data_IF_600037586546
#
_entry.id   IF_600037586546
#
_cell.length_a   1.000
_cell.length_b   1.000
_cell.length_c   1.000
_cell.angle_alpha   90.00
_cell.angle_beta   90.00
_cell.angle_gamma   90.00
#
_symmetry.space_group_name_H-M   'P 1'
#
loop_
_entity.id
_entity.type
_entity.pdbx_description
1 polymer ?
#
# COMPACT_ATOMS: atom_id res chain seq x y z
N UNK A 1 -1.90 -7.83 9.20
CA UNK A 1 -3.59 -7.16 9.52
C UNK A 1 -3.57 -7.59 10.95
N UNK A 2 -3.79 -6.09 11.63
CA UNK A 2 -4.00 -6.35 12.98
C UNK A 2 -2.98 -5.78 13.88
N UNK A 3 -1.74 -5.18 13.06
CA UNK A 3 -0.64 -4.90 13.75
C UNK A 3 -0.85 -3.37 14.13
N UNK A 4 -1.54 -2.71 14.12
CA UNK A 4 -1.97 -1.21 15.49
C UNK A 4 -1.62 -0.35 13.99
N UNK A 5 -1.96 -0.73 12.61
CA UNK A 5 -1.50 0.52 11.93
C UNK A 5 -2.58 1.61 11.98
N UNK A 6 -3.77 1.47 11.80
CA UNK A 6 -4.84 2.71 12.33
C UNK A 6 -4.37 3.08 13.32
N UNK A 7 -3.97 2.81 14.87
CA UNK A 7 -3.84 3.30 15.80
C UNK A 7 -2.73 4.25 15.97
N UNK A 8 -1.53 3.72 15.17
CA UNK A 8 -0.70 5.02 15.11
C UNK A 8 -0.91 5.80 13.92
N UNK A 9 -1.79 5.84 13.25
CA UNK A 9 -2.15 7.15 11.76
C UNK A 9 -2.93 7.82 13.02
N UNK A 10 -4.37 7.24 13.92
CA UNK A 10 -4.68 8.37 14.80
C UNK A 10 -3.44 9.46 15.75
N UNK A 11 -2.75 8.02 16.53
CA UNK A 11 -1.64 9.21 16.71
C UNK A 11 -1.43 10.44 16.19
N UNK A 12 -0.70 9.94 14.87
CA UNK A 12 -0.06 11.09 13.73
C UNK A 12 -1.05 12.19 13.50
N UNK A 13 -2.69 11.75 13.36
CA UNK A 13 -3.22 12.76 12.76
C UNK A 13 -3.55 13.45 14.03
N UNK A 14 -3.77 12.72 15.31
CA UNK A 14 -3.92 13.99 16.21
C UNK A 14 -3.06 14.70 16.69
N UNK A 15 -2.12 14.24 16.26
CA UNK A 15 -0.31 15.25 16.23
C UNK A 15 -0.62 16.65 15.18
N UNK A 16 -1.32 16.26 14.18
CA UNK A 16 -1.30 17.22 13.11
C UNK A 16 -2.89 18.30 13.58
N UNK A 17 -3.68 17.65 14.18
CA UNK A 17 -5.05 18.20 14.78
C UNK A 17 -4.94 19.42 15.91
N UNK A 18 -4.08 18.88 16.58
CA UNK A 18 -3.48 19.81 17.92
C UNK A 18 -2.46 21.15 17.43
N UNK A 19 -2.34 21.09 16.26
CA UNK A 19 -1.59 22.20 15.59
C UNK A 19 -2.55 22.76 14.30
N UNK A 20 -3.94 22.96 14.72
CA UNK A 20 -4.91 23.20 13.66
C UNK A 20 -4.62 23.06 12.16
N UNK A 21 -4.29 21.82 12.10
CA UNK A 21 -3.89 21.54 10.54
C UNK A 21 -4.62 20.08 10.33
N UNK A 22 -5.10 20.46 8.76
CA UNK A 22 -6.08 19.68 8.30
C UNK A 22 -5.58 17.96 7.87
N UNK A 23 -6.49 17.23 8.34
CA UNK A 23 -5.84 16.33 7.70
C UNK A 23 -7.55 15.11 6.64
N UNK A 24 -6.80 14.46 6.00
CA UNK A 24 -7.21 13.72 4.45
C UNK A 24 -7.10 12.33 5.01
N UNK A 25 -8.10 11.15 5.16
CA UNK A 25 -7.92 9.83 5.32
C UNK A 25 -8.57 9.42 3.73
N UNK A 26 -7.63 8.27 2.99
CA UNK A 26 -8.25 8.46 1.46
C UNK A 26 -8.04 6.60 1.94
N UNK A 27 -9.40 6.06 2.17
CA UNK A 27 -9.30 4.64 2.21
C UNK A 27 -10.58 3.70 1.16
N UNK A 28 -10.21 2.88 0.88
CA UNK A 28 -11.14 1.74 0.30
C UNK A 28 -12.51 2.29 1.16
N UNK A 29 -14.01 2.06 0.07
CA UNK A 29 -15.09 2.22 0.29
C UNK A 29 -15.46 1.10 1.19
N UNK A 30 -14.82 -0.13 1.57
CA UNK A 30 -15.08 -0.85 2.39
C UNK A 30 -14.69 -0.83 3.57
N UNK A 31 -13.45 -0.14 3.70
CA UNK A 31 -13.28 0.57 5.13
C UNK A 31 -13.72 1.82 5.65
N UNK A 32 -14.04 2.64 4.92
CA UNK A 32 -14.76 3.83 5.74
C UNK A 32 -15.34 3.88 6.80
N UNK A 33 -16.15 2.78 7.20
CA UNK A 33 -16.92 2.70 8.86
C UNK A 33 -16.02 2.62 9.23
N UNK A 34 -14.60 2.01 9.22
CA UNK A 34 -13.50 2.06 10.63
C UNK A 34 -12.97 3.48 11.02
N UNK A 35 -13.19 4.36 9.90
CA UNK A 35 -12.36 5.67 9.61
C UNK A 35 -13.79 6.38 10.48
N UNK A 36 -14.58 6.88 9.76
CA UNK A 36 -15.89 7.24 10.50
C UNK A 36 -16.40 6.84 11.52
N UNK A 37 -15.90 5.88 12.26
CA UNK A 37 -16.32 5.43 13.97
C UNK A 37 -15.38 6.33 14.56
N UNK A 38 -13.91 6.60 14.50
CA UNK A 38 -13.50 7.08 15.51
C UNK A 38 -13.73 9.15 15.54
N UNK A 39 -14.09 9.29 14.30
CA UNK A 39 -14.16 10.98 14.22
C UNK A 39 -15.98 11.43 14.65
N UNK A 40 -16.73 10.25 14.60
CA UNK A 40 -18.02 10.44 14.91
C UNK A 40 -18.28 9.94 16.73
N UNK A 41 -19.22 11.23 17.14
CA UNK A 41 -19.74 10.86 19.01
C UNK A 41 -20.58 9.27 18.77
N UNK A 42 -19.75 8.18 18.63
CA UNK A 42 -20.90 7.08 19.21
C UNK A 42 -20.33 6.57 19.96
N UNK A 43 -20.78 5.62 20.86
CA UNK A 43 -20.48 4.69 21.63
C UNK A 43 -19.73 4.06 21.80
N UNK A 44 -19.40 3.14 20.56
CA UNK A 44 -18.67 2.52 19.40
C UNK A 44 -17.00 2.88 19.86
N UNK A 45 -17.19 4.16 19.47
CA UNK A 45 -15.96 5.17 19.50
C UNK A 45 -14.91 4.99 20.80
N UNK A 46 -14.03 4.50 21.10
CA UNK A 46 -13.23 4.41 22.18
C UNK A 46 -12.12 5.81 22.36
N UNK A 47 -12.12 6.28 21.44
CA UNK A 47 -11.74 7.37 21.10
C UNK A 47 -12.52 8.64 21.16
N UNK A 48 -13.83 8.94 21.54
CA UNK A 48 -14.75 9.63 21.19
C UNK A 48 -14.29 11.20 22.19
N UNK A 49 -13.47 10.79 23.39
CA UNK A 49 -12.90 12.11 24.45
C UNK A 49 -11.85 12.48 23.61
N UNK A 50 -11.13 11.82 22.38
CA UNK A 50 -10.35 12.92 22.21
C UNK A 50 -10.14 13.72 20.43
N UNK A 51 -11.86 13.77 20.14
CA UNK A 51 -12.45 14.76 18.88
C UNK A 51 -11.50 14.64 17.90
N UNK A 52 -11.76 13.82 16.64
CA UNK A 52 -11.52 13.48 15.94
C UNK A 52 -12.00 14.48 15.19
N UNK A 53 -11.60 15.25 13.88
CA UNK A 53 -12.06 16.26 13.19
C UNK A 53 -11.75 15.73 11.62
N UNK A 54 -10.85 14.82 11.35
CA UNK A 54 -10.09 14.92 9.75
C UNK A 54 -11.01 14.21 8.94
N UNK A 55 -11.09 14.55 7.36
CA UNK A 55 -12.00 14.02 6.68
C UNK A 55 -11.52 12.92 6.28
N UNK A 56 -12.45 11.99 5.42
CA UNK A 56 -12.87 10.66 5.09
C UNK A 56 -13.31 11.06 3.83
N UNK A 57 -12.35 10.48 2.92
CA UNK A 57 -12.50 9.99 1.12
C UNK A 57 -12.25 8.37 0.76
N UNK A 58 -12.92 7.91 -0.53
CA UNK A 58 -13.18 6.78 -0.62
C UNK A 58 -11.70 7.23 -1.83
N UNK A 59 -10.75 5.98 -2.20
CA UNK A 59 -9.82 6.24 -3.25
C UNK A 59 -10.35 6.17 -4.65
N UNK A 60 -11.74 5.63 -4.66
CA UNK A 60 -12.85 6.51 -6.17
C UNK A 60 -13.22 7.76 -6.26
N UNK A 61 -12.93 8.26 -4.95
CA UNK A 61 -13.43 9.43 -5.07
C UNK A 61 -12.84 10.66 -5.57
N UNK A 62 -11.61 10.48 -5.92
CA UNK A 62 -10.35 10.89 -6.71
C UNK A 62 -10.16 10.78 -8.32
N UNK A 63 -11.54 9.75 -8.54
CA UNK A 63 -11.78 9.80 -10.13
C UNK A 63 -13.13 10.44 -10.44
N UNK A 64 -13.79 11.18 -9.92
CA UNK A 64 -14.96 11.80 -9.75
C UNK A 64 -15.03 13.28 -9.54
N UNK A 65 -15.69 13.80 -10.99
CA UNK A 65 -15.87 15.53 -10.89
C UNK A 65 -16.60 16.19 -9.98
N UNK A 66 -17.63 15.35 -9.03
CA UNK A 66 -18.36 15.76 -8.72
C UNK A 66 -19.59 14.81 -7.48
N UNK A 67 -20.56 14.96 -6.77
CA UNK A 67 -21.17 14.48 -6.24
C UNK A 67 -20.79 14.26 -4.38
N UNK A 68 -21.40 13.57 -3.64
CA UNK A 68 -21.49 13.89 -2.36
C UNK A 68 -20.92 12.69 -1.90
N UNK A 69 -19.81 12.68 -1.01
CA UNK A 69 -19.09 11.53 -0.25
C UNK A 69 -19.15 11.64 1.67
N UNK A 70 -19.80 11.00 2.27
CA UNK A 70 -19.71 11.70 3.52
C UNK A 70 -20.09 13.12 4.31
N UNK A 71 -21.19 13.47 3.44
CA UNK A 71 -20.86 15.27 3.62
C UNK A 71 -20.70 15.76 2.81
N UNK A 72 -19.37 15.57 2.21
CA UNK A 72 -18.20 16.19 1.79
C UNK A 72 -19.09 16.58 0.09
N UNK A 73 -19.10 17.63 -0.79
CA UNK A 73 -19.41 18.06 -2.05
C UNK A 73 -17.95 17.87 -2.60
N UNK A 74 -17.91 17.37 -3.67
CA UNK A 74 -16.47 16.44 -4.49
C UNK A 74 -16.20 17.50 -5.65
N UNK A 75 -17.43 18.81 -5.92
CA UNK A 75 -17.05 19.57 -6.66
C UNK A 75 -16.45 21.10 -6.08
N UNK A 76 -16.83 20.71 -4.90
CA UNK A 76 -16.56 22.09 -3.79
C UNK A 76 -14.96 21.73 -2.91
N UNK A 77 -14.59 20.42 -2.88
CA UNK A 77 -13.79 20.45 -2.26
C UNK A 77 -11.99 21.17 -2.48
N UNK A 78 -11.95 21.60 -1.78
CA UNK A 78 -10.47 22.15 -2.51
C UNK A 78 -9.17 20.69 -1.59
N UNK A 79 -8.82 20.29 -3.05
CA UNK A 79 -8.07 19.25 -2.62
C UNK A 79 -6.77 19.93 -2.09
N UNK A 80 -6.26 20.58 -2.80
CA UNK A 80 -4.71 21.23 -1.85
C UNK A 80 -4.60 21.58 -0.37
N UNK A 81 -5.97 21.31 0.25
CA UNK A 81 -5.58 22.56 1.24
C UNK A 81 -5.70 21.48 2.54
N UNK A 82 -5.14 20.30 2.46
CA UNK A 82 -5.16 19.10 3.47
C UNK A 82 -3.05 19.38 4.04
N UNK A 83 -2.95 19.20 4.76
CA UNK A 83 -1.55 19.36 5.51
C UNK A 83 -1.08 18.03 5.82
N UNK A 84 -1.87 17.15 5.64
CA UNK A 84 -1.79 15.63 5.79
C UNK A 84 -2.41 15.05 5.03
N UNK A 85 -2.36 13.96 4.39
CA UNK A 85 -2.79 13.14 3.48
C UNK A 85 -2.58 11.83 4.26
N UNK A 86 -3.39 11.00 4.77
CA UNK A 86 -3.59 9.33 5.21
C UNK A 86 -3.83 8.79 3.92
N UNK A 87 -3.34 7.62 3.25
CA UNK A 87 -3.60 7.10 2.92
C UNK A 87 -3.48 5.34 3.45
N UNK A 88 -4.25 4.92 3.38
CA UNK A 88 -4.94 3.30 3.81
C UNK A 88 -5.09 2.41 2.71
N UNK A 89 -4.66 1.62 3.34
CA UNK A 89 -4.29 0.39 1.71
C UNK A 89 -3.81 0.85 0.40
N UNK A 90 -2.52 1.91 1.02
CA UNK A 90 -1.46 2.75 -0.05
C UNK A 90 -0.75 1.48 -1.46
N UNK A 91 -1.09 0.68 -1.56
CA UNK A 91 -0.73 -0.60 -2.59
C UNK A 91 -1.25 -0.14 -3.76
N UNK A 92 -3.01 0.44 -3.39
CA UNK A 92 -3.86 0.94 -4.73
C UNK A 92 -3.31 1.65 -5.25
N UNK A 93 -2.01 2.49 -5.09
CA UNK A 93 -1.64 3.42 -5.64
C UNK A 93 -0.13 3.49 -5.98
N UNK A 94 0.10 1.89 -6.51
CA UNK A 94 1.78 1.28 -6.75
C UNK A 94 1.53 1.74 -8.54
N UNK A 95 0.58 1.69 -8.98
CA UNK A 95 0.52 1.91 -11.02
C UNK A 95 0.47 3.06 -11.18
N UNK A 96 1.59 4.11 -11.79
CA UNK A 96 1.05 5.04 -12.27
C UNK A 96 0.49 5.28 -13.77
N UNK A 97 -0.80 5.13 -13.83
CA UNK A 97 -1.71 5.31 -15.21
C UNK A 97 -0.79 5.14 -16.68
N UNK A 98 -1.00 4.38 -17.76
CA UNK A 98 -0.07 4.29 -18.51
C UNK A 98 -0.88 5.01 -19.76
N UNK A 99 -2.10 5.42 -19.84
CA UNK A 99 -2.75 6.31 -20.82
C UNK A 99 -2.11 6.98 -20.44
N UNK A 100 -2.00 8.23 -22.00
CA UNK A 100 -1.97 9.52 -22.36
C UNK A 100 -3.18 10.49 -22.40
N UNK A 101 -4.06 9.70 -22.54
CA UNK A 101 -5.45 10.26 -22.42
C UNK A 101 -6.06 10.69 -21.13
N UNK A 102 -5.70 10.03 -19.66
CA UNK A 102 -7.14 9.98 -18.92
C UNK A 102 -5.90 9.91 -17.43
N UNK A 103 -6.46 11.18 -17.23
CA UNK A 103 -5.75 11.27 -15.59
C UNK A 103 -6.40 9.96 -14.93
N UNK A 104 -5.50 9.54 -14.08
CA UNK A 104 -5.39 8.20 -12.95
C UNK A 104 -5.63 8.73 -11.37
N UNK A 105 -6.17 8.15 -10.98
CA UNK A 105 -6.44 8.65 -9.72
C UNK A 105 -4.88 8.81 -8.60
N UNK A 106 -3.44 7.98 -9.24
CA UNK A 106 -2.39 8.60 -8.75
C UNK A 106 -2.01 10.04 -9.24
N UNK A 107 -2.44 10.00 -10.57
CA UNK A 107 -2.18 11.06 -11.07
C UNK A 107 -2.74 12.44 -10.53
N UNK A 108 -3.78 12.01 -10.39
CA UNK A 108 -4.99 13.33 -9.25
C UNK A 108 -4.73 13.45 -7.55
N UNK A 109 -4.45 11.97 -7.19
CA UNK A 109 -3.59 12.78 -5.92
C UNK A 109 -2.30 13.39 -6.29
N UNK A 110 -1.22 12.98 -6.85
CA UNK A 110 -0.05 13.79 -7.04
C UNK A 110 -0.11 15.39 -7.11
N UNK A 111 -1.01 15.63 -8.45
CA UNK A 111 -0.60 16.71 -8.92
C UNK A 111 -1.69 17.52 -8.10
N UNK A 112 -3.13 17.26 -7.72
CA UNK A 112 -4.17 18.03 -7.22
C UNK A 112 -3.72 18.26 -5.70
N UNK A 113 -3.25 16.92 -5.17
CA UNK A 113 -3.45 16.99 -3.52
C UNK A 113 -2.10 17.22 -3.24
N UNK A 114 -0.97 16.74 -3.34
CA UNK A 114 -0.12 16.66 -3.07
C UNK A 114 0.62 17.79 -3.63
N UNK A 115 1.22 18.16 -5.11
CA UNK A 115 2.19 18.97 -5.20
C UNK A 115 1.47 20.52 -4.97
N UNK A 116 0.33 20.80 -5.50
CA UNK A 116 -0.53 22.05 -5.60
C UNK A 116 -0.94 22.04 -3.96
N UNK A 117 -0.69 21.07 -2.54
CA UNK A 117 -1.10 21.74 -1.49
C UNK A 117 -0.09 22.34 -0.88
N UNK A 118 -0.17 22.56 0.32
CA UNK A 118 -0.33 23.27 1.43
C UNK A 118 1.41 23.28 1.97
N UNK A 119 2.38 22.07 1.21
CA UNK A 119 3.29 21.41 1.55
C UNK A 119 2.59 20.18 2.41
N UNK A 120 2.00 19.60 1.53
CA UNK A 120 1.15 18.25 2.03
C UNK A 120 2.32 17.09 2.56
N UNK A 121 1.91 16.63 3.98
CA UNK A 121 2.93 15.09 3.96
C UNK A 121 1.70 14.22 3.88
N UNK A 122 2.59 12.88 3.34
CA UNK A 122 1.76 12.05 3.18
C UNK A 122 2.35 10.93 4.04
N UNK A 123 1.15 10.38 4.46
CA UNK A 123 1.27 9.00 5.26
C UNK A 123 1.08 8.06 4.71
N UNK A 124 1.45 6.68 4.67
CA UNK A 124 0.90 5.19 3.95
C UNK A 124 0.76 4.03 4.93
N UNK A 125 -0.26 3.64 4.51
CA UNK A 125 -0.37 2.58 5.57
C UNK A 125 -0.82 1.08 4.51
N UNK A 126 0.40 0.25 4.51
CA UNK A 126 -0.09 -0.93 3.65
C UNK A 126 0.30 -2.18 4.55
N UNK A 127 -0.50 -3.65 4.38
CA UNK A 127 0.32 -4.86 4.69
C UNK A 127 1.40 -5.61 3.56
N UNK A 128 0.82 -5.12 2.15
CA UNK A 128 1.79 -5.43 0.78
C UNK A 128 2.45 -4.41 0.15
N UNK A 129 3.07 -3.51 0.93
CA UNK A 129 3.52 -2.71 0.20
C UNK A 129 4.26 -2.70 -0.98
N UNK A 130 5.22 -4.02 -1.20
CA UNK A 130 5.47 -5.03 -2.73
C UNK A 130 4.39 -5.62 -2.98
N UNK A 131 4.10 -5.83 -4.62
CA UNK A 131 3.82 -7.29 -4.78
C UNK A 131 4.50 -8.11 -5.58
N UNK A 132 5.13 -7.96 -7.17
CA UNK A 132 6.12 -8.47 -7.82
C UNK A 132 6.92 -7.47 -8.30
N UNK A 133 6.76 -6.15 -8.20
CA UNK A 133 8.34 -5.19 -8.40
C UNK A 133 7.99 -4.22 -7.59
N UNK A 134 9.94 -3.84 -7.29
CA UNK A 134 9.90 -2.60 -6.66
C UNK A 134 9.83 -1.49 -7.26
N UNK A 135 9.28 -1.30 -8.17
CA UNK A 135 8.48 -0.38 -9.17
C UNK A 135 7.67 -0.06 -8.29
N UNK A 136 6.25 -0.75 -7.77
CA UNK A 136 5.17 -1.12 -6.86
C UNK A 136 6.00 0.22 -5.92
N UNK A 137 6.71 -0.20 -5.12
CA UNK A 137 6.98 0.74 -4.02
C UNK A 137 7.32 1.95 -4.31
N UNK A 138 8.16 1.85 -5.42
CA UNK A 138 9.10 3.19 -5.93
C UNK A 138 7.36 4.41 -6.35
N UNK A 139 6.84 3.84 -6.78
CA UNK A 139 5.91 5.01 -7.47
C UNK A 139 4.81 4.99 -5.94
N UNK A 140 4.79 4.52 -4.73
CA UNK A 140 4.33 4.25 -3.71
C UNK A 140 4.92 6.06 -2.67
N UNK A 141 6.66 5.39 -3.17
CA UNK A 141 7.31 6.48 -2.36
C UNK A 141 7.56 7.84 -2.48
N UNK A 142 7.59 7.97 -4.28
CA UNK A 142 7.14 8.99 -4.75
C UNK A 142 6.09 10.16 -4.35
N UNK A 143 4.95 9.55 -3.98
CA UNK A 143 3.95 9.97 -3.34
C UNK A 143 4.12 11.09 -2.00
N UNK A 144 5.69 10.23 -1.07
CA UNK A 144 5.59 10.89 -0.07
C UNK A 144 6.91 12.33 -0.55
N UNK A 145 7.38 11.68 -1.64
CA UNK A 145 8.67 13.17 -2.07
C UNK A 145 8.33 14.16 -3.12
N UNK A 146 6.69 13.85 -3.59
CA UNK A 146 5.66 14.57 -4.72
C UNK A 146 6.47 14.42 -6.15
N UNK A 147 7.37 12.77 -5.89
CA UNK A 147 7.94 13.00 -7.67
C UNK A 147 9.20 13.35 -7.67
N UNK A 148 9.89 14.06 -6.76
CA UNK A 148 10.93 14.58 -6.67
C UNK A 148 12.33 14.34 -6.24
N UNK A 149 13.02 13.59 -6.46
CA UNK A 149 13.69 12.50 -5.78
C UNK A 149 14.82 13.51 -4.77
N UNK A 150 15.19 14.44 -5.51
CA UNK A 150 15.97 15.18 -4.87
C UNK A 150 15.67 15.95 -3.41
N UNK A 151 14.51 15.32 -3.26
CA UNK A 151 13.54 16.08 -1.72
C UNK A 151 14.03 14.77 -1.03
N UNK A 152 14.24 13.71 -1.11
CA UNK A 152 14.76 12.56 -0.54
C UNK A 152 15.96 12.24 -0.51
N UNK A 153 16.84 12.15 -1.32
CA UNK A 153 18.09 11.87 -1.51
C UNK A 153 19.06 12.56 -1.08
N UNK A 154 18.75 14.64 -0.76
CA UNK A 154 19.35 15.22 0.01
C UNK A 154 19.50 14.75 1.73
N UNK A 155 18.75 13.91 1.97
CA UNK A 155 17.87 13.50 3.66
C UNK A 155 19.07 12.10 3.77
N UNK A 156 19.24 11.22 2.69
CA UNK A 156 19.94 10.00 2.57
C UNK A 156 20.81 9.99 2.70
N UNK A 157 21.57 9.47 3.15
CA UNK A 157 22.94 9.03 2.85
C UNK A 157 23.21 7.88 2.54
N UNK A 158 23.52 7.92 0.86
CA UNK A 158 23.67 6.86 0.62
C UNK A 158 24.21 7.34 -0.99
N UNK A 159 24.83 6.53 -1.67
CA UNK A 159 26.14 6.72 -2.80
C UNK A 159 24.82 6.74 -4.07
N UNK A 160 24.48 6.51 -4.08
CA UNK A 160 23.74 6.09 -5.34
C UNK A 160 21.94 6.78 -5.33
N UNK A 161 21.59 7.49 -6.51
CA UNK A 161 20.28 8.26 -6.78
C UNK A 161 19.00 6.74 -6.66
N UNK A 162 17.86 7.42 -6.41
CA UNK A 162 16.59 6.35 -5.78
C UNK A 162 16.86 5.74 -7.11
N UNK A 163 16.92 6.33 -8.42
CA UNK A 163 15.63 5.43 -9.55
C UNK A 163 17.14 4.21 -9.99
N UNK A 164 18.59 4.48 -9.21
CA UNK A 164 19.81 3.06 -9.53
C UNK A 164 19.32 2.05 -8.39
N UNK A 165 18.97 3.08 -7.34
CA UNK A 165 18.45 2.20 -6.01
C UNK A 165 17.58 1.24 -6.57
N UNK A 166 15.85 1.66 -6.79
CA UNK A 166 14.84 0.39 -7.49
C UNK A 166 15.55 -0.25 -8.26
N UNK A 167 16.17 0.62 -9.31
CA UNK A 167 16.61 -0.49 -10.67
C UNK A 167 17.55 -1.67 -9.92
N UNK A 168 18.38 -1.69 -8.91
CA UNK A 168 19.70 -2.70 -8.80
C UNK A 168 18.74 -3.54 -7.84
N UNK A 169 17.44 -3.51 -7.14
CA UNK A 169 16.67 -4.14 -6.12
C UNK A 169 16.22 -4.49 -7.36
N UNK A 170 15.40 -4.34 -8.32
CA UNK A 170 14.41 -5.12 -9.88
C UNK A 170 15.55 -6.01 -9.93
N UNK A 171 16.80 -5.74 -10.67
CA UNK A 171 17.64 -6.78 -11.21
C UNK A 171 17.71 -7.64 -10.20
N UNK A 172 18.25 -7.65 -9.00
CA UNK A 172 18.35 -8.46 -7.97
C UNK A 172 16.99 -9.70 -7.46
N UNK A 173 16.02 -8.98 -7.47
CA UNK A 173 14.98 -9.88 -7.12
C UNK A 173 14.49 -10.82 -8.66
N UNK A 174 14.78 -10.20 -9.80
CA UNK A 174 14.46 -10.98 -11.21
C UNK A 174 15.84 -12.32 -10.81
N UNK A 175 17.18 -11.85 -10.10
CA UNK A 175 18.16 -12.59 -10.89
C UNK A 175 17.90 -13.90 -9.48
N UNK A 176 17.43 -13.63 -8.16
CA UNK A 176 16.43 -14.19 -6.81
C UNK A 176 15.29 -15.30 -7.63
N UNK A 177 14.44 -15.15 -8.25
CA UNK A 177 13.42 -15.56 -9.03
C UNK A 177 13.84 -16.64 -9.90
N UNK A 178 15.63 -16.57 -10.75
CA UNK A 178 15.57 -17.47 -11.55
C UNK A 178 16.39 -18.58 -11.13
N UNK A 179 16.64 -18.62 -9.92
CA UNK A 179 17.15 -19.60 -8.81
C UNK A 179 16.23 -20.65 -8.60
N UNK A 180 16.94 -21.79 -8.43
CA UNK A 180 15.98 -23.09 -8.55
C UNK A 180 14.89 -22.91 -7.15
N UNK A 181 13.59 -23.35 -7.17
CA UNK A 181 12.80 -23.10 -5.67
C UNK A 181 13.80 -23.58 -4.65
N UNK A 182 14.46 -24.48 -4.69
CA UNK A 182 14.83 -24.92 -3.32
C UNK A 182 15.91 -23.61 -2.66
N UNK A 183 16.75 -22.92 -3.96
CA UNK A 183 17.36 -21.74 -3.46
C UNK A 183 16.69 -20.82 -2.97
N UNK A 184 15.73 -20.22 -3.36
CA UNK A 184 14.58 -19.22 -3.62
C UNK A 184 14.32 -18.70 -1.65
N UNK A 185 15.60 -18.54 -0.94
CA UNK A 185 15.31 -18.66 0.96
C UNK A 185 15.49 -17.07 0.74
N UNK A 186 14.79 -16.76 1.95
CA UNK A 186 14.71 -14.93 2.60
C UNK A 186 16.42 -14.41 2.24
N UNK A 187 17.47 -15.59 2.84
CA UNK A 187 18.66 -15.08 2.96
C UNK A 187 19.61 -15.00 1.66
N UNK A 188 19.19 -15.63 0.78
CA UNK A 188 19.53 -15.48 -1.19
C UNK A 188 19.06 -13.98 -0.92
N UNK A 189 17.59 -13.54 -1.23
CA UNK A 189 17.38 -12.11 -1.76
C UNK A 189 18.03 -11.22 -0.75
N UNK A 190 18.27 -11.29 0.08
CA UNK A 190 18.73 -10.56 1.33
C UNK A 190 20.30 -10.29 0.76
N UNK A 191 21.29 -10.94 0.66
CA UNK A 191 22.11 -11.12 0.37
C UNK A 191 22.78 -10.72 -0.97
N UNK A 192 21.48 -10.57 -1.98
CA UNK A 192 21.54 -9.87 -3.36
C UNK A 192 21.15 -8.65 -3.63
N UNK A 193 20.37 -7.84 -2.63
CA UNK A 193 19.92 -6.73 -2.51
C UNK A 193 21.08 -5.59 -1.78
N UNK A 194 21.29 -4.24 -2.08
CA UNK A 194 22.06 -3.46 -1.78
C UNK A 194 21.78 -3.16 -0.51
N UNK A 195 22.86 -2.72 0.04
CA UNK A 195 22.97 -1.77 1.39
C UNK A 195 22.55 -0.37 1.55
N UNK A 196 22.43 0.56 0.13
CA UNK A 196 21.67 1.38 -0.03
C UNK A 196 20.05 1.04 0.04
N UNK A 197 19.87 0.35 -0.53
CA UNK A 197 18.01 -0.55 -0.39
C UNK A 197 17.94 -0.50 0.64
N UNK A 198 18.64 -0.51 1.55
CA UNK A 198 18.03 -0.94 3.47
C UNK A 198 17.84 0.12 3.58
N UNK A 199 19.15 1.53 3.09
CA UNK A 199 19.16 2.68 4.32
C UNK A 199 17.89 3.50 4.03
N UNK A 200 17.42 3.54 2.07
CA UNK A 200 16.44 3.99 2.00
C UNK A 200 15.19 3.67 2.55
N UNK A 201 14.80 1.94 2.57
CA UNK A 201 13.89 1.50 3.33
C UNK A 201 13.73 2.10 5.16
N UNK A 202 14.45 1.70 5.69
CA UNK A 202 14.87 2.40 7.04
C UNK A 202 14.45 3.89 7.39
N UNK A 203 14.81 4.36 6.47
CA UNK A 203 14.59 6.28 6.64
C UNK A 203 13.10 6.53 6.37
N UNK A 204 12.56 5.54 5.43
CA UNK A 204 11.13 6.18 4.54
C UNK A 204 9.98 4.71 5.71
N UNK A 205 10.29 4.01 6.11
CA UNK A 205 9.28 2.45 6.39
C UNK A 205 9.34 2.55 8.11
N UNK A 206 8.37 2.20 8.72
CA UNK A 206 7.93 1.51 9.75
C UNK A 206 7.68 0.15 9.67
N UNK A 207 8.42 -1.06 9.91
CA UNK A 207 7.85 -2.23 9.92
C UNK A 207 7.54 -2.90 10.66
N UNK A 208 6.51 -3.09 10.97
CA UNK A 208 6.17 -4.02 12.35
C UNK A 208 5.62 -5.65 11.85
N UNK A 209 6.15 -6.57 12.40
CA UNK A 209 5.93 -8.12 11.85
C UNK A 209 5.34 -8.77 13.46
N UNK A 210 4.56 -9.79 13.50
CA UNK A 210 4.52 -10.74 15.04
C UNK A 210 5.50 -10.87 15.52
N UNK A 211 6.46 -11.31 14.95
CA UNK A 211 7.96 -11.79 15.45
C UNK A 211 8.43 -10.52 15.83
N UNK A 212 8.62 -9.06 15.57
CA UNK A 212 8.70 -8.05 16.08
C UNK A 212 7.94 -7.37 17.53
N UNK A 213 7.15 -7.92 17.55
CA UNK A 213 5.92 -7.45 18.67
C UNK A 213 6.27 -8.53 19.72
N UNK A 214 6.09 -10.11 19.59
CA UNK A 214 6.73 -10.99 20.51
C UNK A 214 8.10 -10.66 21.06
N UNK A 215 9.04 -9.96 20.31
CA UNK A 215 10.41 -9.76 20.55
C UNK A 215 10.71 -8.39 21.54
N UNK A 216 9.85 -7.37 21.26
CA UNK A 216 10.42 -6.21 21.85
C UNK A 216 8.80 -5.69 22.71
N UNK A 217 7.69 -6.56 22.58
CA UNK A 217 6.41 -5.67 23.39
C UNK A 217 5.99 -6.74 24.72
N UNK A 218 5.70 -6.46 25.70
CA UNK A 218 4.65 -7.71 26.72
C UNK A 218 3.60 -8.05 26.16
N UNK A 219 3.64 -9.08 25.84
CA UNK A 219 2.39 -10.01 24.97
C UNK A 219 1.46 -10.74 26.24
N UNK A 220 1.97 -10.35 27.47
CA UNK A 220 0.92 -11.25 28.47
C UNK A 220 -0.49 -10.58 28.02
N UNK A 221 -0.77 -9.83 27.82
CA UNK A 221 -2.11 -8.82 27.38
C UNK A 221 -3.00 -9.42 26.20
N UNK A 222 -2.16 -9.78 25.36
CA UNK A 222 -2.73 -10.01 23.82
C UNK A 222 -2.79 -11.54 23.72
N UNK A 223 -1.82 -12.17 24.35
CA UNK A 223 -1.72 -13.60 24.10
C UNK A 223 -1.02 -14.15 23.23
N UNK A 224 -0.71 -15.37 23.17
CA UNK A 224 -0.14 -16.14 22.02
C UNK A 224 -1.10 -15.72 20.28
N UNK A 225 0.15 -15.32 19.39
CA UNK A 225 -0.32 -15.45 18.05
C UNK A 225 -0.51 -16.85 17.43
N UNK A 226 -1.96 -16.81 16.84
CA UNK A 226 -2.06 -18.33 16.16
C UNK A 226 -1.03 -19.01 15.34
N UNK A 227 -0.35 -20.02 15.48
CA UNK A 227 0.59 -20.71 14.80
C UNK A 227 0.14 -20.83 13.23
N UNK A 228 1.25 -20.05 12.02
CA UNK A 228 0.67 -20.49 10.84
C UNK A 228 0.97 -22.04 10.33
N UNK A 229 0.09 -22.39 10.16
CA UNK A 229 0.04 -24.00 9.90
C UNK A 229 0.86 -23.97 8.24
N UNK A 230 1.19 -25.40 7.55
CA UNK A 230 1.11 -25.38 6.19
C UNK A 230 0.21 -25.57 5.59
N UNK A 231 0.06 -24.80 4.58
CA UNK A 231 -1.50 -25.06 3.51
C UNK A 231 -1.58 -26.32 3.00
N UNK A 232 -2.70 -26.53 3.20
CA UNK A 232 -3.24 -27.60 2.54
C UNK A 232 -3.92 -27.64 1.65
N UNK A 233 -3.26 -27.61 0.15
CA UNK A 233 -3.72 -27.72 -1.23
C UNK A 233 -4.39 -28.89 -1.57
N UNK A 234 -5.90 -28.65 -1.60
CA UNK A 234 -7.19 -29.68 -2.39
C UNK A 234 -7.40 -29.23 -3.83
N UNK A 235 -7.53 -30.29 -4.36
CA UNK A 235 -7.28 -29.89 -5.69
C UNK A 235 -8.77 -30.74 -6.07
N UNK A 236 -9.78 -29.53 -6.10
CA UNK A 236 -11.06 -30.74 -6.57
C UNK A 236 -11.54 -30.83 -8.08
N UNK A 237 -11.97 -31.93 -8.30
CA UNK A 237 -12.15 -32.05 -9.32
C UNK A 237 -13.42 -30.87 -10.20
N UNK A 238 -13.49 -30.48 -11.27
CA UNK A 238 -14.52 -29.36 -11.44
C UNK A 238 -15.45 -30.03 -11.59
N UNK A 239 -15.82 -31.04 -12.50
CA UNK A 239 -17.17 -32.20 -12.49
C UNK A 239 -16.82 -33.40 -11.77
N UNK A 240 -17.76 -33.98 -11.79
CA UNK A 240 -17.67 -35.61 -11.31
C UNK A 240 -18.32 -36.37 -12.23
N UNK A 241 -18.98 -35.53 -13.73
CA UNK A 241 -19.95 -36.53 -14.38
C UNK A 241 -18.38 -36.80 -15.63
N UNK A 242 -18.75 -37.96 -15.94
CA UNK A 242 -18.00 -38.50 -16.92
C UNK A 242 -17.72 -38.56 -18.48
N UNK A 243 -18.03 -37.71 -18.71
CA UNK A 243 -18.26 -36.71 -19.62
C UNK A 243 -17.61 -35.26 -20.04
N UNK A 244 -17.40 -34.91 -18.98
CA UNK A 244 -16.67 -33.79 -18.88
C UNK A 244 -14.95 -33.97 -18.97
N UNK A 245 -14.49 -32.88 -19.78
CA UNK A 245 -13.06 -32.80 -20.15
C UNK A 245 -12.15 -32.49 -19.01
N UNK A 246 -11.09 -32.95 -18.54
CA UNK A 246 -10.57 -32.70 -17.25
C UNK A 246 -10.03 -31.20 -17.30
N UNK A 247 -9.29 -30.17 -16.32
CA UNK A 247 -8.56 -29.05 -17.02
C UNK A 247 -7.35 -29.31 -17.22
N UNK A 248 -6.59 -30.83 -16.96
CA UNK A 248 -5.17 -31.04 -17.23
C UNK A 248 -5.28 -31.48 -19.01
N UNK A 249 -6.53 -31.97 -19.27
CA UNK A 249 -6.32 -32.39 -20.87
C UNK A 249 -6.76 -30.84 -21.27
N UNK A 250 -8.07 -30.24 -21.06
CA UNK A 250 -8.31 -28.69 -21.55
C UNK A 250 -6.71 -28.31 -21.66
N UNK A 251 -5.86 -28.04 -20.81
CA UNK A 251 -4.72 -27.39 -20.80
C UNK A 251 -3.92 -28.04 -21.66
N UNK A 252 -3.54 -29.29 -21.67
CA UNK A 252 -2.81 -29.88 -22.64
C UNK A 252 -3.20 -29.57 -24.12
N UNK A 253 -4.66 -29.49 -24.39
CA UNK A 253 -5.31 -29.60 -25.60
C UNK A 253 -4.70 -28.03 -26.11
N UNK A 254 -4.17 -26.83 -25.10
CA UNK A 254 -4.48 -25.68 -25.21
C UNK A 254 -3.06 -25.47 -25.58
N UNK A 255 -2.53 -26.42 -25.06
CA UNK A 255 -0.80 -26.07 -25.09
C UNK A 255 -0.29 -26.41 -26.63
N UNK A 256 -1.32 -27.42 -27.07
CA UNK A 256 -0.85 -28.04 -28.37
C UNK A 256 -1.30 -26.97 -29.30
N UNK A 257 -2.12 -26.18 -29.24
CA UNK A 257 -3.21 -25.27 -30.23
C UNK A 257 -2.08 -23.84 -29.74
N UNK A 258 -1.00 -23.73 -31.33
CA UNK A 258 0.06 -22.05 -30.83
C UNK A 258 -0.98 -20.96 -31.27
N UNK A 259 -1.79 -20.69 -30.14
CA UNK A 259 -2.85 -18.96 -29.91
C UNK A 259 -2.39 -18.93 -28.94
N UNK A 260 -2.07 -17.42 -28.80
CA UNK A 260 -1.87 -16.32 -27.79
C UNK A 260 -3.44 -16.87 -27.34
N UNK A 261 -3.36 -16.78 -25.87
CA UNK A 261 -4.78 -16.98 -24.90
C UNK A 261 -5.01 -15.18 -25.06
N UNK A 262 -3.72 -14.48 -25.03
CA UNK A 262 -4.18 -13.05 -24.88
C UNK A 262 -3.56 -12.43 -25.82
N UNK A 263 -4.69 -12.22 -27.05
CA UNK A 263 -4.39 -11.20 -27.46
C UNK A 263 -4.09 -9.62 -27.40
N UNK A 264 -2.91 -9.18 -27.54
CA UNK A 264 -2.51 -7.52 -27.24
C UNK A 264 -4.13 -6.51 -27.40
#
# INVERSE_FOLDING_TARGET
VGLGKTFTALAVIKYYELRNKSVLVLCPKKLGANWTNYNANLVTNIFAKDRFSYDVLYHTDLSRKGGETLGIDLAKINWGNYDLVVIDESHNFRNRGTFKDRETRYDRLMNQVIRQGVKTKVLMLSATPVNNHFTDLKNQLALAYEGNAALLENKLDTERDIETIFRRAQASFNAWAKLDPAQRTTQAILNLLDFDFFKLLDSVTIARSRKHIQTFYDTKDIGQFPQRLKPISFRCALSTDQDSVSLNQIYADLSLIKMSVYAP
#
